data_IF_770140968584
#
_entry.id   IF_770140968584
#
_cell.length_a   1.000
_cell.length_b   1.000
_cell.length_c   1.000
_cell.angle_alpha   90.00
_cell.angle_beta   90.00
_cell.angle_gamma   90.00
#
_symmetry.space_group_name_H-M   'P 1'
#
loop_
_entity.id
_entity.type
_entity.pdbx_description
1 polymer ?
#
# COMPACT_ATOMS: atom_id res chain seq x y z
N UNK A 1 9.83 -5.65 3.33
CA UNK A 1 10.90 -5.27 4.53
C UNK A 1 9.99 -5.42 5.69
N UNK A 2 11.12 -5.66 6.84
CA UNK A 2 10.25 -5.70 8.63
C UNK A 2 9.98 -4.50 9.17
N UNK A 3 9.49 -3.77 9.87
CA UNK A 3 9.81 -2.86 10.79
C UNK A 3 9.33 -3.23 11.99
N UNK A 4 10.46 -2.96 13.12
CA UNK A 4 9.84 -2.62 14.08
C UNK A 4 9.94 -1.30 14.98
N UNK A 5 9.06 -0.77 15.27
CA UNK A 5 8.71 0.49 15.89
C UNK A 5 7.76 0.00 17.39
N UNK A 6 8.49 0.64 18.56
CA UNK A 6 8.02 0.13 19.92
C UNK A 6 8.35 -0.65 20.79
N UNK A 7 8.39 -0.85 22.04
CA UNK A 7 9.20 -1.50 23.02
C UNK A 7 8.50 -3.11 23.38
N UNK A 8 8.62 -3.39 21.75
CA UNK A 8 7.89 -5.17 22.04
C UNK A 8 9.32 -6.22 21.53
N UNK A 9 9.27 -6.66 22.19
CA UNK A 9 10.33 -8.30 22.32
C UNK A 9 10.51 -8.86 20.80
N UNK A 10 11.62 -8.11 20.05
CA UNK A 10 12.19 -8.63 18.80
C UNK A 10 10.64 -9.36 18.06
N UNK A 11 9.63 -8.83 18.07
CA UNK A 11 8.47 -10.04 16.78
C UNK A 11 7.96 -8.49 16.38
N UNK A 12 8.57 -9.13 14.96
CA UNK A 12 7.56 -8.52 14.00
C UNK A 12 6.21 -8.43 13.59
N UNK A 13 5.98 -7.20 13.97
CA UNK A 13 4.28 -6.54 14.14
C UNK A 13 3.66 -6.34 12.58
N UNK A 14 4.38 -5.95 11.79
CA UNK A 14 3.37 -6.10 10.21
C UNK A 14 4.60 -5.99 9.67
N UNK A 15 4.37 -6.17 7.99
CA UNK A 15 5.33 -5.95 6.60
C UNK A 15 4.43 -6.19 5.52
N UNK A 16 4.91 -5.15 4.67
CA UNK A 16 4.49 -4.79 3.31
C UNK A 16 5.51 -5.77 2.25
N UNK A 17 4.39 -5.91 1.35
CA UNK A 17 4.90 -6.31 -0.11
C UNK A 17 5.44 -5.21 -0.82
N UNK A 18 5.89 -4.93 -1.16
CA UNK A 18 6.91 -4.12 -2.39
C UNK A 18 7.64 -4.38 -3.22
N UNK A 19 7.45 -4.09 -4.58
CA UNK A 19 8.36 -4.73 -5.53
C UNK A 19 8.12 -3.99 -6.78
N UNK A 20 8.99 -4.34 -7.96
CA UNK A 20 8.55 -3.47 -9.13
C UNK A 20 7.31 -4.15 -9.74
N UNK A 21 5.97 -3.05 -10.17
CA UNK A 21 5.43 -3.79 -10.56
C UNK A 21 5.17 -5.20 -11.61
N UNK A 22 6.21 -5.54 -12.44
CA UNK A 22 6.56 -6.28 -13.32
C UNK A 22 6.55 -7.70 -12.33
N UNK A 23 7.06 -7.85 -11.03
CA UNK A 23 7.33 -8.89 -10.62
C UNK A 23 5.93 -9.41 -9.70
N UNK A 24 4.58 -8.74 -10.28
CA UNK A 24 3.13 -8.79 -9.41
C UNK A 24 2.51 -9.21 -10.79
N UNK A 25 2.45 -10.25 -11.51
CA UNK A 25 1.67 -10.88 -12.80
C UNK A 25 0.49 -10.83 -12.50
N UNK A 26 -0.36 -10.85 -11.08
CA UNK A 26 -1.77 -10.97 -10.65
C UNK A 26 -2.11 -9.39 -11.32
N UNK A 27 -1.60 -8.15 -11.20
CA UNK A 27 -1.73 -7.18 -11.15
C UNK A 27 -1.92 -6.59 -13.00
N UNK A 28 -1.55 -7.86 -13.82
CA UNK A 28 -1.52 -7.31 -15.13
C UNK A 28 -3.01 -8.19 -15.51
N UNK A 29 -3.08 -9.19 -14.71
CA UNK A 29 -4.62 -9.93 -15.00
C UNK A 29 -5.97 -9.27 -14.20
N UNK A 30 -5.88 -9.06 -13.56
CA UNK A 30 -6.70 -8.12 -12.81
C UNK A 30 -7.32 -6.95 -13.07
N UNK A 31 -8.31 -6.63 -14.36
CA UNK A 31 -9.29 -5.37 -15.16
C UNK A 31 -9.40 -4.22 -14.36
N UNK A 32 -9.21 -4.37 -13.17
CA UNK A 32 -9.46 -3.24 -12.36
C UNK A 32 -8.09 -2.69 -12.05
N UNK A 33 -7.24 -3.45 -12.06
CA UNK A 33 -5.60 -2.74 -11.67
C UNK A 33 -4.88 -2.57 -13.00
N UNK A 34 -5.35 -2.40 -13.99
CA UNK A 34 -4.74 -2.03 -15.80
C UNK A 34 -3.81 -0.75 -15.10
N UNK A 35 -2.38 -0.94 -15.98
CA UNK A 35 -1.32 -0.08 -16.33
C UNK A 35 -2.42 1.27 -16.24
N UNK A 36 -2.03 2.45 -15.81
CA UNK A 36 -2.43 4.12 -15.46
C UNK A 36 -1.49 4.27 -16.75
N UNK A 37 -0.59 3.91 -16.88
CA UNK A 37 0.76 4.38 -18.29
C UNK A 37 1.25 3.20 -18.37
N UNK A 38 2.64 3.56 -19.53
CA UNK A 38 3.53 2.86 -19.28
C UNK A 38 5.00 3.34 -18.66
N UNK A 39 4.98 4.07 -17.60
CA UNK A 39 6.14 4.38 -16.49
C UNK A 39 6.21 3.19 -15.81
N UNK A 40 7.81 3.23 -15.29
CA UNK A 40 7.81 1.95 -14.25
C UNK A 40 7.54 2.50 -13.22
N UNK A 41 7.31 1.35 -12.74
CA UNK A 41 6.70 1.41 -11.61
C UNK A 41 6.50 0.51 -10.06
N UNK A 42 7.08 0.98 -9.07
CA UNK A 42 6.78 0.46 -7.54
C UNK A 42 5.66 0.19 -7.44
N UNK A 43 5.06 -1.47 -6.67
CA UNK A 43 4.11 -1.61 -6.53
C UNK A 43 3.70 -1.93 -5.30
N UNK A 44 2.79 -1.40 -4.11
CA UNK A 44 2.65 -1.57 -2.84
C UNK A 44 1.58 -2.92 -3.27
N UNK A 45 1.41 -3.86 -2.78
CA UNK A 45 0.15 -4.60 -2.88
C UNK A 45 -0.25 -5.29 -1.53
N UNK A 46 0.16 -5.67 -0.86
CA UNK A 46 -0.44 -6.00 0.57
C UNK A 46 0.28 -5.57 1.86
N UNK A 47 -0.32 -5.60 2.89
CA UNK A 47 0.24 -5.59 4.35
C UNK A 47 0.10 -7.12 5.24
N UNK A 48 0.47 -6.79 5.94
CA UNK A 48 0.26 -8.18 6.63
C UNK A 48 0.51 -7.09 8.28
N UNK A 49 -0.67 -6.77 8.98
CA UNK A 49 -0.42 -6.21 10.69
C UNK A 49 -0.87 -7.30 11.43
N UNK A 50 0.09 -7.22 13.00
CA UNK A 50 -0.78 -8.33 13.90
C UNK A 50 -2.01 -7.81 14.50
N UNK A 51 -2.81 -8.48 14.46
CA UNK A 51 -4.20 -8.36 14.52
C UNK A 51 -4.42 -7.14 15.86
N UNK A 52 -3.18 -7.26 17.09
CA UNK A 52 -3.45 -6.38 18.33
C UNK A 52 -3.73 -5.13 18.15
N UNK A 53 -2.29 -4.92 17.26
CA UNK A 53 -2.07 -3.76 16.42
C UNK A 53 -2.75 -2.73 15.26
N UNK A 54 -3.85 -3.37 14.98
CA UNK A 54 -4.51 -2.97 13.95
C UNK A 54 -5.42 -1.84 14.67
N UNK A 55 -5.24 -0.63 13.77
CA UNK A 55 -5.69 0.43 13.95
C UNK A 55 -4.76 1.52 15.08
N UNK A 56 -3.23 1.05 15.28
CA UNK A 56 -2.83 2.06 15.91
C UNK A 56 -1.88 2.74 15.07
N UNK A 57 -2.35 2.80 13.30
CA UNK A 57 -1.55 3.58 13.04
C UNK A 57 -0.11 2.95 12.12
N UNK A 58 -0.07 1.41 12.28
CA UNK A 58 1.18 0.82 11.96
C UNK A 58 0.81 1.01 10.47
N UNK A 59 0.17 0.79 9.65
CA UNK A 59 0.00 0.95 8.17
C UNK A 59 0.64 1.86 7.51
N UNK A 60 0.53 3.28 8.13
CA UNK A 60 0.99 4.63 7.50
C UNK A 60 2.38 4.46 7.73
N UNK A 61 2.90 3.85 9.11
CA UNK A 61 4.13 3.25 9.51
C UNK A 61 5.14 2.20 8.41
N UNK A 62 4.28 1.38 8.29
CA UNK A 62 4.66 0.74 6.96
C UNK A 62 4.54 1.33 5.69
N UNK A 63 3.76 2.22 5.56
CA UNK A 63 3.83 2.87 3.85
C UNK A 63 4.84 3.57 3.74
N UNK A 64 5.32 4.41 4.97
CA UNK A 64 6.37 5.11 4.92
C UNK A 64 7.81 4.16 4.73
N UNK A 65 8.16 3.44 5.39
CA UNK A 65 9.16 2.53 5.67
C UNK A 65 9.02 1.48 3.97
N UNK A 66 7.85 1.93 3.19
CA UNK A 66 7.90 1.30 1.61
C UNK A 66 8.59 2.57 0.79
N UNK A 67 8.18 3.76 0.94
CA UNK A 67 8.72 4.77 0.22
C UNK A 67 9.69 5.10 0.33
N UNK A 68 10.58 4.46 1.86
CA UNK A 68 11.88 5.17 1.75
C UNK A 68 12.90 3.64 1.13
N UNK A 69 12.31 2.84 1.35
CA UNK A 69 12.93 1.47 0.17
C UNK A 69 13.15 1.63 -1.15
N UNK A 70 11.78 2.05 -1.68
CA UNK A 70 11.54 2.27 -3.22
C UNK A 70 12.75 3.16 -3.36
N UNK A 71 13.13 4.53 -2.71
CA UNK A 71 13.90 6.13 -2.57
C UNK A 71 14.90 4.91 -2.90
N UNK A 72 15.37 3.99 -1.58
CA UNK A 72 16.54 3.61 -1.79
C UNK A 72 17.10 2.85 -2.86
N UNK A 73 16.38 1.98 -3.62
CA UNK A 73 16.42 1.68 -4.70
C UNK A 73 16.49 1.98 -5.63
N UNK A 74 16.26 3.61 -5.81
CA UNK A 74 16.17 4.58 -7.03
C UNK A 74 14.70 4.20 -7.62
N UNK A 75 13.67 3.81 -7.49
CA UNK A 75 11.99 3.93 -7.44
C UNK A 75 12.06 5.76 -7.67
N UNK A 76 11.06 6.07 -8.71
CA UNK A 76 10.59 7.67 -8.75
C UNK A 76 9.13 7.19 -8.13
N UNK A 77 8.38 6.00 -9.05
CA UNK A 77 6.79 6.42 -8.63
C UNK A 77 6.72 5.07 -7.76
N UNK A 78 5.75 5.20 -7.06
CA UNK A 78 4.75 4.24 -6.11
C UNK A 78 3.53 4.25 -6.22
N UNK A 79 3.03 3.05 -6.67
CA UNK A 79 1.88 2.84 -6.93
C UNK A 79 1.03 1.49 -5.54
N UNK A 80 -0.10 2.03 -5.62
CA UNK A 80 -1.01 1.07 -4.28
C UNK A 80 -2.46 1.18 -4.78
N UNK A 81 -3.20 -0.05 -4.25
CA UNK A 81 -4.64 -0.48 -4.51
C UNK A 81 -4.99 -0.36 -3.40
N UNK A 82 -5.47 1.01 -2.71
CA UNK A 82 -6.00 0.43 -1.02
C UNK A 82 -7.75 0.14 -1.24
N UNK A 83 -8.13 -0.07 -0.07
CA UNK A 83 -9.72 -0.13 -0.34
C UNK A 83 -10.21 1.25 0.17
N UNK A 84 -11.12 1.74 -0.74
CA UNK A 84 -11.94 2.90 0.09
C UNK A 84 -13.13 2.39 0.85
N UNK A 85 -13.05 2.84 2.21
CA UNK A 85 -13.83 2.50 2.79
C UNK A 85 -15.61 3.49 2.77
N UNK A 86 -16.31 2.82 2.43
CA UNK A 86 -17.76 3.46 2.38
C UNK A 86 -18.15 4.04 3.88
N UNK A 87 -18.88 5.32 4.21
CA UNK A 87 -19.29 5.40 5.95
C UNK A 87 -19.94 4.43 6.65
N UNK A 88 -20.89 3.62 6.12
CA UNK A 88 -21.48 2.39 6.71
C UNK A 88 -21.02 0.92 6.60
N UNK A 89 -19.70 0.67 5.96
CA UNK A 89 -19.84 -0.94 5.54
C UNK A 89 -18.35 -0.88 6.62
N UNK A 90 -18.59 -1.90 7.79
CA UNK A 90 -17.45 -3.06 8.12
C UNK A 90 -16.18 -3.04 7.71
N UNK A 91 -15.12 -2.57 8.19
CA UNK A 91 -13.89 -3.00 7.15
C UNK A 91 -13.56 -4.44 6.98
N UNK A 92 -13.53 -4.71 5.38
CA UNK A 92 -13.22 -6.14 5.89
C UNK A 92 -12.18 -6.92 6.55
N UNK A 93 -12.29 -7.70 7.59
CA UNK A 93 -11.49 -8.17 7.85
C UNK A 93 -10.03 -8.51 6.83
N UNK A 94 -10.66 -8.35 6.00
CA UNK A 94 -9.20 -8.52 4.64
C UNK A 94 -8.81 -7.79 4.14
N UNK A 95 -8.80 -6.38 4.53
CA UNK A 95 -8.49 -4.88 4.25
C UNK A 95 -6.63 -5.07 3.78
N UNK A 96 -5.82 -6.36 3.39
CA UNK A 96 -4.69 -6.61 3.38
C UNK A 96 -3.91 -5.65 2.39
N UNK A 97 -5.13 -4.82 1.48
CA UNK A 97 -4.41 -3.76 0.43
C UNK A 97 -3.79 -2.82 1.17
N UNK A 98 -4.75 -2.17 2.59
CA UNK A 98 -4.59 -1.02 3.31
C UNK A 98 -5.79 -0.25 2.89
N UNK A 99 -6.24 0.73 3.78
CA UNK A 99 -7.15 1.55 3.56
C UNK A 99 -6.97 2.69 3.11
N UNK A 100 -7.30 3.46 1.78
CA UNK A 100 -6.78 4.88 1.17
C UNK A 100 -6.69 5.63 1.74
N UNK A 101 -7.53 6.41 2.94
CA UNK A 101 -7.22 7.15 3.65
C UNK A 101 -5.81 7.69 4.40
N UNK A 102 -4.90 6.03 4.60
CA UNK A 102 -3.69 6.12 5.37
C UNK A 102 -2.58 6.50 4.08
N UNK A 103 -3.11 5.96 2.85
CA UNK A 103 -2.45 6.42 1.32
C UNK A 103 -2.46 7.78 1.01
N UNK A 104 -3.51 8.41 1.22
CA UNK A 104 -3.49 9.98 1.57
C UNK A 104 -2.71 11.17 1.85
N UNK A 105 -2.93 10.14 4.26
CA UNK A 105 -2.16 10.65 4.85
C UNK A 105 -0.74 10.95 4.89
N UNK A 106 -0.14 9.81 3.98
CA UNK A 106 1.32 9.58 3.38
C UNK A 106 1.59 10.61 2.12
N UNK A 107 0.88 11.14 1.70
CA UNK A 107 1.14 12.07 0.55
C UNK A 107 0.67 11.47 -1.13
N UNK A 108 -0.20 9.95 -1.43
CA UNK A 108 -0.56 9.56 -2.52
C UNK A 108 -1.77 10.54 -2.96
N UNK A 109 -1.78 10.73 -4.21
CA UNK A 109 -2.97 10.77 -4.81
C UNK A 109 -3.69 9.77 -5.84
N UNK A 110 -4.69 10.10 -5.85
CA UNK A 110 -5.34 8.87 -7.05
C UNK A 110 -5.29 9.74 -8.61
N UNK A 111 -4.90 8.29 -9.01
CA UNK A 111 -4.49 8.69 -10.36
C UNK A 111 -5.82 8.00 -11.53
N UNK A 112 -6.00 6.92 -10.62
CA UNK A 112 -7.41 6.39 -11.46
C UNK A 112 -8.02 5.77 -10.56
N UNK A 113 -9.57 5.45 -11.32
CA UNK A 113 -10.35 4.53 -10.57
C UNK A 113 -11.13 3.60 -11.45
N UNK A 114 -11.34 2.49 -11.38
CA UNK A 114 -12.15 1.57 -12.43
C UNK A 114 -13.34 1.17 -11.49
N UNK A 115 -13.19 1.40 -10.23
CA UNK A 115 -14.32 0.66 -9.24
C UNK A 115 -14.73 1.77 -8.42
N UNK A 116 -16.24 2.27 -7.47
CA UNK A 116 -15.90 3.15 -6.49
C UNK A 116 -15.36 2.89 -5.04
N UNK A 117 -14.72 1.21 -4.92
CA UNK A 117 -14.28 1.35 -4.04
C UNK A 117 -12.82 0.56 -3.81
N UNK A 118 -11.97 0.63 -5.07
CA UNK A 118 -10.88 0.37 -5.12
C UNK A 118 -10.06 1.62 -6.33
N UNK A 119 -9.77 2.33 -5.79
CA UNK A 119 -8.90 3.57 -6.58
C UNK A 119 -7.34 3.31 -6.75
N UNK A 120 -7.07 3.50 -7.82
CA UNK A 120 -5.15 3.32 -7.88
C UNK A 120 -4.85 4.57 -7.18
N UNK A 121 -3.63 4.40 -6.44
CA UNK A 121 -3.11 5.39 -5.73
C UNK A 121 -1.40 5.51 -5.76
N UNK A 122 -1.31 6.73 -6.28
CA UNK A 122 0.14 6.96 -6.86
C UNK A 122 1.32 8.12 -5.49
N UNK A 123 2.26 7.66 -5.61
CA UNK A 123 3.16 8.78 -4.93
C UNK A 123 4.37 8.92 -5.64
N UNK A 124 4.75 10.07 -5.89
CA UNK A 124 5.84 10.56 -6.83
C UNK A 124 7.60 10.56 -5.84
N UNK A 125 8.04 9.97 -5.91
CA UNK A 125 9.42 10.58 -4.88
C UNK A 125 9.95 11.93 -5.58
N UNK A 126 10.41 12.96 -4.94
CA UNK A 126 11.15 13.93 -4.82
C UNK A 126 12.83 13.77 -5.39
#
# INVERSE_FOLDING_TARGET
MRTCSGNYSNKPVGWCSVAPREHFPALEILRILKKVDDLPVWSIVCFFIDKNLRNEGVSYQLILAALQYVQNNGGKIIEAYPIEQKKDKVVPVFAWTGIAAAFHKAGFAEVARCSETRPIMRYYLK
#
